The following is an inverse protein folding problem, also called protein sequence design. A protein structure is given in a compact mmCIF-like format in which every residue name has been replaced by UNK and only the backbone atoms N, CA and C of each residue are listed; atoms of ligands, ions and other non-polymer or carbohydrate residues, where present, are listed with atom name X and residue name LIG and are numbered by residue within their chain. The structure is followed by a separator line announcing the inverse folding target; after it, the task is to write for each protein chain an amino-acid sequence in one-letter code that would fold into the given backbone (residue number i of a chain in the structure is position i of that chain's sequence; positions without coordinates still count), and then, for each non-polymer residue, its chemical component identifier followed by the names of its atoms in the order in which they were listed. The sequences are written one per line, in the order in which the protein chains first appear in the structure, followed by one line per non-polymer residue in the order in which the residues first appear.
data_IF_206232284797
#
_entry.id   IF_206232284797
#
_cell.length_a   1.000
_cell.length_b   1.000
_cell.length_c   1.000
_cell.angle_alpha   90.00
_cell.angle_beta   90.00
_cell.angle_gamma   90.00
#
_symmetry.space_group_name_H-M   'P 1'
#
loop_
_entity.id
_entity.type
_entity.pdbx_description
1 polymer ?
#
# COMPACT_ATOMS: atom_id res chain seq x y z
N UNK A 1 3.06 -11.55 -16.55
CA UNK A 1 2.57 -10.06 -15.42
C UNK A 1 3.12 -9.24 -15.09
N UNK A 2 3.13 -8.01 -15.52
CA UNK A 2 4.28 -7.11 -14.75
C UNK A 2 3.92 -6.76 -13.70
N UNK A 3 4.93 -5.99 -12.96
CA UNK A 3 5.06 -5.02 -11.68
C UNK A 3 3.82 -3.78 -12.01
N UNK A 4 3.01 -3.40 -11.03
CA UNK A 4 2.68 -2.50 -11.86
C UNK A 4 2.83 -1.48 -11.43
N UNK A 5 3.08 -0.03 -12.29
CA UNK A 5 4.15 1.40 -12.24
C UNK A 5 3.56 1.49 -11.23
N UNK A 6 4.52 2.64 -10.75
CA UNK A 6 4.50 3.81 -9.52
C UNK A 6 3.19 4.28 -9.26
N UNK A 7 2.89 4.90 -10.97
CA UNK A 7 1.35 5.73 -10.80
C UNK A 7 0.12 4.95 -10.59
N UNK A 8 0.49 3.93 -10.72
CA UNK A 8 -0.75 2.87 -10.36
C UNK A 8 -0.90 3.02 -8.30
N UNK A 9 0.38 3.72 -7.86
CA UNK A 9 -0.11 3.74 -6.69
C UNK A 9 -0.21 5.28 -6.03
N UNK A 10 0.06 6.04 -6.48
CA UNK A 10 0.32 7.61 -6.67
C UNK A 10 -1.32 7.99 -6.98
N UNK A 11 -2.33 7.08 -6.53
CA UNK A 11 -4.09 8.37 -6.83
C UNK A 11 -4.40 7.79 -5.09
N UNK A 12 -5.74 8.42 -5.33
CA UNK A 12 -6.41 8.75 -3.86
C UNK A 12 -6.73 6.99 -3.41
N UNK A 13 -6.26 6.93 -2.39
CA UNK A 13 -6.22 5.20 -1.50
C UNK A 13 -7.85 5.09 -1.95
N UNK A 14 -8.60 5.77 -1.92
CA UNK A 14 -10.05 5.41 -2.56
C UNK A 14 -10.38 4.86 -3.94
N UNK A 15 -9.70 4.79 -4.61
CA UNK A 15 -9.16 4.19 -6.00
C UNK A 15 -8.19 3.00 -5.96
N UNK A 16 -6.84 3.10 -5.34
CA UNK A 16 -5.94 2.06 -5.58
C UNK A 16 -7.00 0.73 -4.51
N UNK A 17 -7.21 1.12 -3.24
CA UNK A 17 -7.83 -0.57 -2.34
C UNK A 17 -8.17 -1.31 -3.35
N UNK A 18 -9.74 -0.67 -3.51
CA UNK A 18 -10.65 -1.61 -4.75
C UNK A 18 -9.44 -2.48 -5.64
N UNK A 19 -8.59 -1.74 -6.00
CA UNK A 19 -8.29 -2.01 -7.61
C UNK A 19 -6.98 -2.91 -7.05
N UNK A 20 -6.78 -3.06 -5.77
CA UNK A 20 -5.66 -3.60 -5.58
C UNK A 20 -5.97 -5.65 -5.38
N UNK A 21 -7.41 -5.64 -4.99
CA UNK A 21 -8.00 -6.84 -4.81
C UNK A 21 -8.01 -7.88 -6.43
N UNK A 22 -7.49 -8.84 -6.00
CA UNK A 22 -7.10 -9.46 -7.23
C UNK A 22 -6.01 -9.77 -7.85
N UNK A 23 -4.93 -8.82 -8.04
CA UNK A 23 -4.04 -8.35 -7.72
C UNK A 23 -2.97 -9.81 -7.40
N UNK A 24 -1.88 -9.56 -7.76
CA UNK A 24 -0.46 -10.24 -6.80
C UNK A 24 0.77 -9.66 -6.08
N UNK A 25 0.79 -10.17 -4.99
CA UNK A 25 1.53 -9.65 -4.12
C UNK A 25 3.03 -10.58 -4.62
N UNK A 26 3.90 -10.55 -4.49
CA UNK A 26 5.34 -11.15 -5.28
C UNK A 26 6.50 -10.95 -3.77
N UNK A 27 6.46 -12.30 -3.22
CA UNK A 27 7.64 -11.92 -2.62
C UNK A 27 9.05 -12.51 -3.20
N UNK A 28 10.01 -12.61 -3.32
CA UNK A 28 11.33 -12.56 -3.16
C UNK A 28 12.34 -12.84 -2.23
N UNK A 29 12.80 -14.21 -2.01
CA UNK A 29 13.35 -14.23 -0.89
C UNK A 29 15.42 -14.37 -0.58
N UNK A 30 16.03 -14.12 -0.43
CA UNK A 30 17.42 -14.51 -0.31
C UNK A 30 17.86 -15.36 -1.33
N UNK A 31 17.34 -16.45 -0.68
CA UNK A 31 17.34 -18.16 -1.18
C UNK A 31 16.92 -18.48 -2.33
N UNK A 32 16.57 -17.21 -3.27
CA UNK A 32 16.09 -17.54 -4.55
C UNK A 32 14.41 -17.93 -5.07
N UNK A 33 13.79 -18.18 -3.66
CA UNK A 33 12.64 -18.43 -3.94
C UNK A 33 11.52 -17.59 -3.85
N UNK A 34 10.74 -17.95 -4.90
CA UNK A 34 9.58 -16.48 -5.05
C UNK A 34 7.85 -17.31 -4.71
N UNK A 35 7.15 -16.45 -3.97
CA UNK A 35 5.82 -16.98 -3.48
C UNK A 35 4.83 -15.75 -4.07
N UNK A 36 3.93 -16.03 -4.67
CA UNK A 36 2.83 -15.17 -5.35
C UNK A 36 1.35 -15.69 -4.13
N UNK A 37 0.72 -14.09 -3.74
CA UNK A 37 0.05 -14.07 -2.90
C UNK A 37 -1.37 -13.52 -4.05
N UNK A 38 -2.55 -13.91 -4.07
CA UNK A 38 -3.65 -13.21 -4.13
C UNK A 38 -3.89 -11.78 -3.49
N UNK A 39 -4.47 -10.71 -3.57
CA UNK A 39 -4.77 -10.03 -2.41
C UNK A 39 -6.39 -10.03 -2.45
N UNK A 40 -6.97 -10.96 -1.14
CA UNK A 40 -8.38 -10.95 -1.34
C UNK A 40 -9.23 -9.66 -0.87
N UNK A 41 -8.68 -8.52 0.16
CA UNK A 41 -9.09 -7.90 1.10
C UNK A 41 -8.15 -6.90 1.09
N UNK A 42 -8.79 -5.55 1.15
CA UNK A 42 -8.11 -4.31 1.51
C UNK A 42 -8.67 -3.46 2.54
N UNK A 43 -7.77 -2.54 3.64
CA UNK A 43 -8.41 -1.62 4.19
C UNK A 43 -7.93 -0.06 3.74
N UNK A 44 -9.05 1.18 3.70
CA UNK A 44 -8.07 2.31 2.57
C UNK A 44 -8.67 2.78 4.11
N UNK A 45 -6.91 3.67 4.57
CA UNK A 45 -6.66 4.82 5.88
C UNK A 45 -6.95 6.10 4.70
N UNK A 46 -7.05 7.20 5.27
CA UNK A 46 -7.45 8.35 4.16
C UNK A 46 -6.78 9.18 5.16
N UNK A 47 -5.63 9.64 5.55
CA UNK A 47 -4.73 10.30 6.06
C UNK A 47 -5.32 10.94 6.99
N UNK A 48 -4.65 12.57 7.93
CA UNK A 48 -5.40 13.20 8.84
C UNK A 48 -6.28 12.96 9.18
N UNK A 49 -7.61 13.05 8.43
CA UNK A 49 -8.98 13.49 8.61
C UNK A 49 -9.61 12.48 9.13
N UNK A 50 -8.81 11.26 8.64
CA UNK A 50 -9.57 9.57 9.08
C UNK A 50 -8.78 9.74 10.71
N UNK A 51 -9.77 9.32 11.33
CA UNK A 51 -10.02 9.35 12.79
C UNK A 51 -9.18 7.90 13.25
N UNK A 52 -9.47 6.72 12.37
CA UNK A 52 -8.93 5.17 12.52
C UNK A 52 -7.46 5.16 11.61
N UNK A 53 -7.11 6.59 11.43
CA UNK A 53 -5.79 6.46 10.87
C UNK A 53 -4.86 6.55 11.17
N UNK A 54 -3.34 5.93 11.66
CA UNK A 54 -2.52 6.45 12.53
C UNK A 54 -1.72 7.82 11.98
N UNK A 55 -2.03 8.15 10.60
CA UNK A 55 -1.52 9.74 10.35
C UNK A 55 -2.39 10.76 10.92
N UNK A 56 -4.08 10.53 11.93
CA UNK A 56 -4.20 11.43 12.81
C UNK A 56 -3.85 11.83 13.90
N UNK A 57 -2.43 11.11 14.17
CA UNK A 57 -1.55 11.45 15.06
C UNK A 57 -0.36 12.99 14.97
N UNK A 58 -0.27 13.07 13.36
CA UNK A 58 0.80 13.63 12.82
C UNK A 58 1.47 12.46 12.47
N UNK A 59 2.24 13.76 12.02
CA UNK A 59 4.00 13.14 11.44
C UNK A 59 4.66 13.05 12.89
N UNK A 60 5.25 11.83 12.83
CA UNK A 60 6.00 10.94 13.87
C UNK A 60 7.46 10.33 12.59
N UNK A 61 8.32 10.06 13.66
CA UNK A 61 8.88 8.63 12.95
C UNK A 61 8.42 7.73 12.82
N UNK A 62 7.18 6.97 13.43
CA UNK A 62 6.37 5.97 13.32
C UNK A 62 5.40 5.73 12.20
N UNK A 63 4.90 7.49 11.54
CA UNK A 63 3.86 7.78 10.66
C UNK A 63 4.55 8.04 9.60
N UNK A 64 5.74 8.89 10.05
CA UNK A 64 6.72 9.41 8.32
C UNK A 64 6.68 8.16 7.03
N UNK A 65 6.26 7.24 6.83
CA UNK A 65 6.33 6.87 5.60
C UNK A 65 4.83 6.94 4.72
N UNK A 66 3.73 7.59 5.94
CA UNK A 66 2.34 7.30 5.20
C UNK A 66 2.29 8.99 5.12
N UNK A 67 3.54 9.87 4.78
CA UNK A 67 3.49 10.90 4.19
C UNK A 67 4.26 11.07 2.57
N UNK A 68 5.47 9.86 2.52
CA UNK A 68 5.74 9.86 1.28
C UNK A 68 4.39 9.76 -0.26
N UNK A 69 4.88 9.89 -0.72
CA UNK A 69 4.42 9.46 -2.56
C UNK A 69 3.71 8.06 -1.96
N UNK A 70 2.49 7.88 -3.09
CA UNK A 70 2.27 6.26 -3.14
C UNK A 70 3.01 5.45 -3.23
N UNK A 71 2.87 3.67 -2.60
CA UNK A 71 4.04 2.96 -3.38
C UNK A 71 5.33 2.72 -2.44
N UNK A 72 5.36 3.54 -1.42
CA UNK A 72 6.53 3.67 -0.15
C UNK A 72 6.21 2.33 0.92
N UNK A 73 6.30 1.27 1.35
CA UNK A 73 6.19 0.33 2.59
C UNK A 73 7.50 0.47 3.48
#
# INVERSE_FOLDING_TARGET
MDRLPASFYARDVLEVAPELIGKILVRRYDDGREEHFIITETEAYRGEEDLACHASKGRTPRTEIMYHRGGYV
#
